data_IF_582165075530
#
_entry.id   IF_582165075530
#
_cell.length_a   1.000
_cell.length_b   1.000
_cell.length_c   1.000
_cell.angle_alpha   90.00
_cell.angle_beta   90.00
_cell.angle_gamma   90.00
#
_symmetry.space_group_name_H-M   'P 1'
#
loop_
_entity.id
_entity.type
_entity.pdbx_description
1 polymer ?
#
# COMPACT_ATOMS: atom_id res chain seq x y z
N UNK A 1 16.74 -6.38 -3.28
CA UNK A 1 15.40 -7.18 -3.20
C UNK A 1 15.27 -8.09 -4.49
N UNK A 2 16.54 -8.61 -5.31
CA UNK A 2 16.25 -9.42 -6.38
C UNK A 2 15.80 -11.11 -6.14
N UNK A 3 15.05 -10.80 -4.82
CA UNK A 3 14.72 -12.45 -3.78
C UNK A 3 12.98 -12.44 -3.56
N UNK A 4 12.16 -11.78 -5.06
CA UNK A 4 11.32 -11.82 -5.00
C UNK A 4 10.44 -12.02 -6.65
N UNK A 5 12.14 -12.87 -7.54
CA UNK A 5 11.45 -13.05 -8.94
C UNK A 5 11.01 -14.45 -8.42
N UNK A 6 9.95 -15.35 -8.88
CA UNK A 6 9.77 -16.51 -9.33
C UNK A 6 11.02 -17.07 -9.85
N UNK A 7 11.12 -18.20 -9.09
CA UNK A 7 12.14 -19.40 -9.85
C UNK A 7 12.16 -19.55 -11.15
N UNK A 8 10.74 -19.86 -11.65
CA UNK A 8 10.48 -20.42 -13.06
C UNK A 8 9.77 -19.05 -13.87
N UNK A 9 10.48 -18.00 -13.12
CA UNK A 9 10.02 -16.41 -14.03
C UNK A 9 10.07 -16.99 -15.45
N UNK A 10 9.08 -16.72 -16.52
CA UNK A 10 9.23 -16.67 -17.90
C UNK A 10 10.30 -15.35 -18.64
N UNK A 11 10.51 -15.32 -20.01
CA UNK A 11 11.40 -13.87 -20.36
C UNK A 11 10.45 -13.05 -20.21
N UNK A 12 9.09 -13.28 -20.56
CA UNK A 12 7.91 -12.73 -20.85
C UNK A 12 7.69 -11.74 -19.42
N UNK A 13 7.48 -12.54 -18.55
CA UNK A 13 7.35 -12.21 -16.80
C UNK A 13 8.17 -11.39 -16.62
N UNK A 14 9.46 -11.74 -17.18
CA UNK A 14 10.60 -10.63 -16.86
C UNK A 14 10.96 -9.10 -17.41
N UNK A 15 10.42 -8.93 -18.80
CA UNK A 15 10.15 -8.29 -19.65
C UNK A 15 8.90 -7.47 -19.09
N UNK A 16 7.42 -7.54 -18.93
CA UNK A 16 6.58 -7.33 -18.48
C UNK A 16 6.64 -6.60 -17.09
N UNK A 17 7.43 -7.00 -16.10
CA UNK A 17 8.04 -6.33 -14.92
C UNK A 17 8.74 -5.08 -14.67
N UNK A 18 9.89 -5.55 -15.41
CA UNK A 18 10.97 -4.15 -16.03
C UNK A 18 9.88 -3.38 -16.68
N UNK A 19 9.09 -3.65 -17.39
CA UNK A 19 8.21 -2.22 -18.34
C UNK A 19 7.28 -1.61 -17.38
N UNK A 20 6.83 -2.45 -16.70
CA UNK A 20 5.93 -2.01 -15.73
C UNK A 20 6.67 -0.95 -14.08
N UNK A 21 7.69 -1.71 -13.92
CA UNK A 21 8.37 -0.47 -12.83
C UNK A 21 8.97 0.62 -13.68
N UNK A 22 9.66 0.32 -14.92
CA UNK A 22 9.72 1.83 -15.76
C UNK A 22 8.80 2.40 -16.23
N UNK A 23 7.51 2.02 -16.05
CA UNK A 23 6.60 3.00 -16.29
C UNK A 23 5.91 3.83 -15.21
N UNK A 24 6.46 3.06 -13.91
CA UNK A 24 5.86 3.80 -12.53
C UNK A 24 6.89 4.93 -12.05
N UNK A 25 7.97 3.98 -12.57
CA UNK A 25 9.28 5.07 -11.87
C UNK A 25 9.14 6.47 -13.27
N UNK A 26 8.58 6.80 -14.18
CA UNK A 26 8.32 7.35 -15.19
C UNK A 26 7.36 8.74 -14.65
N UNK A 27 6.17 7.89 -14.36
CA UNK A 27 5.08 8.43 -13.45
C UNK A 27 5.79 9.15 -12.25
N UNK A 28 6.29 8.19 -11.47
CA UNK A 28 7.25 9.07 -10.18
C UNK A 28 7.52 10.48 -10.88
N UNK A 29 8.69 10.39 -11.96
CA UNK A 29 9.73 11.46 -12.05
C UNK A 29 8.59 13.07 -13.08
N UNK A 30 7.75 11.96 -13.73
CA UNK A 30 7.00 13.38 -14.81
C UNK A 30 5.78 14.27 -13.61
N UNK A 31 5.62 13.48 -12.49
CA UNK A 31 4.74 14.28 -11.85
C UNK A 31 5.13 14.77 -10.46
N UNK A 32 6.21 14.75 -10.03
CA UNK A 32 7.16 15.03 -8.75
C UNK A 32 6.32 14.25 -7.74
N UNK A 33 6.06 12.81 -8.15
CA UNK A 33 5.43 12.13 -7.00
C UNK A 33 6.06 11.90 -5.68
N UNK A 34 7.46 11.51 -5.58
CA UNK A 34 7.97 11.45 -4.81
C UNK A 34 10.02 11.81 -5.35
N UNK A 35 10.40 12.58 -3.86
CA UNK A 35 11.22 13.29 -4.17
C UNK A 35 12.66 12.22 -2.94
N UNK A 36 13.75 13.14 -2.79
CA UNK A 36 14.20 13.03 -2.06
C UNK A 36 14.52 12.99 -0.49
N UNK A 37 14.67 11.87 0.32
CA UNK A 37 14.27 12.18 1.60
C UNK A 37 12.93 11.98 2.06
N UNK A 38 11.94 11.64 0.63
CA UNK A 38 11.02 11.27 1.15
C UNK A 38 10.50 10.23 2.07
N UNK A 39 9.27 10.29 3.08
CA UNK A 39 8.99 8.62 3.58
C UNK A 39 7.67 8.42 3.35
N UNK A 40 7.38 7.37 2.62
CA UNK A 40 6.41 6.90 1.59
C UNK A 40 5.31 5.66 2.59
N UNK A 41 4.14 6.27 2.69
CA UNK A 41 2.98 5.01 3.41
C UNK A 41 2.68 4.67 1.97
N UNK A 42 2.71 2.99 2.20
CA UNK A 42 2.43 2.69 1.08
C UNK A 42 0.88 1.55 1.71
N UNK A 43 -0.24 1.97 1.45
CA UNK A 43 -1.59 1.44 1.37
C UNK A 43 -1.76 0.03 1.23
N UNK A 44 -2.02 -0.93 1.96
CA UNK A 44 -2.28 -2.38 1.32
C UNK A 44 -3.68 -2.68 1.92
N UNK A 45 -4.70 -2.96 0.35
CA UNK A 45 -6.14 -2.85 0.73
C UNK A 45 -6.42 -4.41 0.69
N UNK A 46 -5.18 -5.35 0.63
CA UNK A 46 -5.20 -6.76 -0.28
C UNK A 46 -5.27 -7.31 -1.28
N UNK A 47 -5.33 -6.06 -2.52
CA UNK A 47 -5.85 -6.40 -3.70
C UNK A 47 -4.28 -6.04 -4.16
N UNK A 48 -4.72 -7.14 -5.59
CA UNK A 48 -3.27 -7.31 -6.54
C UNK A 48 -2.67 -5.67 -6.87
N UNK A 49 -3.43 -4.52 -6.89
CA UNK A 49 -2.83 -3.03 -7.51
C UNK A 49 -1.92 -2.33 -6.38
N UNK A 50 -2.41 -2.68 -5.01
CA UNK A 50 -1.85 -2.57 -3.76
C UNK A 50 -0.45 -3.22 -3.50
N UNK A 51 -0.13 -4.60 -3.68
CA UNK A 51 0.93 -5.70 -4.16
C UNK A 51 1.70 -5.24 -4.93
N UNK A 52 1.00 -4.85 -6.44
CA UNK A 52 2.10 -4.93 -6.94
C UNK A 52 2.72 -3.34 -6.97
N UNK A 53 1.92 -2.17 -6.66
CA UNK A 53 2.61 -0.72 -6.03
C UNK A 53 3.83 -0.77 -5.17
N UNK A 54 3.80 -1.80 -4.05
CA UNK A 54 4.80 -2.02 -3.17
C UNK A 54 5.58 -2.49 -3.98
N UNK A 55 5.82 -3.96 -4.42
CA UNK A 55 6.70 -4.59 -5.01
C UNK A 55 7.56 -3.27 -5.90
N UNK A 56 7.10 -2.46 -6.60
CA UNK A 56 7.32 -1.75 -7.96
C UNK A 56 8.23 -0.81 -7.11
N UNK A 57 7.81 -0.02 -6.12
CA UNK A 57 8.13 0.68 -5.10
C UNK A 57 9.49 0.33 -4.79
N UNK A 58 9.78 -0.92 -3.48
CA UNK A 58 10.67 -1.65 -3.26
C UNK A 58 11.80 -1.63 -4.16
N UNK A 59 11.44 -2.08 -5.73
CA UNK A 59 12.27 -2.27 -6.39
C UNK A 59 12.77 -0.96 -7.33
N UNK A 60 12.23 0.20 -7.30
CA UNK A 60 12.45 1.13 -7.33
C UNK A 60 13.82 1.78 -6.22
N UNK A 61 13.28 1.71 -5.14
CA UNK A 61 14.01 2.05 -3.97
C UNK A 61 15.43 1.85 -4.12
N UNK A 62 15.60 0.22 -4.81
CA UNK A 62 17.17 -0.25 -4.69
C UNK A 62 17.91 0.65 -6.01
N UNK A 63 16.93 1.41 -7.00
CA UNK A 63 17.59 1.52 -8.07
C UNK A 63 17.82 3.59 -8.76
N UNK A 64 17.04 3.65 -7.99
CA UNK A 64 16.97 5.33 -7.86
C UNK A 64 18.07 5.95 -7.61
N UNK A 65 18.00 7.19 -7.74
CA UNK A 65 19.51 7.91 -7.90
C UNK A 65 19.01 8.92 -6.69
N UNK A 66 17.63 8.44 -6.28
CA UNK A 66 17.16 9.34 -4.75
C UNK A 66 17.36 8.79 -3.60
N UNK A 67 17.16 8.88 -1.97
CA UNK A 67 16.91 8.15 -1.18
C UNK A 67 15.59 8.05 -0.78
N UNK A 68 14.61 7.32 -0.63
CA UNK A 68 13.10 7.66 0.12
C UNK A 68 12.93 6.20 1.08
N UNK A 69 12.07 6.41 1.91
CA UNK A 69 11.64 4.90 2.85
C UNK A 69 10.13 4.92 2.45
N UNK A 70 10.28 3.80 2.81
CA UNK A 70 8.66 3.07 2.74
C UNK A 70 8.27 2.42 3.86
N UNK A 71 7.03 2.73 4.48
CA UNK A 71 6.40 1.90 5.47
C UNK A 71 5.18 1.52 4.88
N UNK A 72 4.99 0.15 4.85
CA UNK A 72 3.84 -0.49 4.32
C UNK A 72 2.47 -0.82 5.65
N UNK A 73 1.59 -0.26 5.02
CA UNK A 73 0.29 -0.18 5.91
C UNK A 73 -1.03 -0.94 5.22
N UNK A 74 -1.12 -1.82 6.38
CA UNK A 74 -2.60 -2.28 6.30
C UNK A 74 -3.80 -1.54 7.47
N UNK A 75 -4.63 -1.34 6.87
CA UNK A 75 -5.73 -1.19 7.75
C UNK A 75 -7.14 -2.07 7.78
N UNK A 76 -7.04 -2.82 8.60
CA UNK A 76 -7.99 -3.63 9.30
C UNK A 76 -9.45 -2.87 10.02
N UNK A 77 -10.44 -2.63 9.26
CA UNK A 77 -11.68 -2.10 9.32
C UNK A 77 -12.98 -2.86 10.31
N UNK A 78 -12.47 -3.94 10.57
CA UNK A 78 -13.13 -5.11 10.86
C UNK A 78 -14.79 -5.43 9.83
N UNK A 79 -14.36 -5.27 8.94
CA UNK A 79 -15.11 -5.56 8.03
C UNK A 79 -15.63 -7.73 7.89
N UNK A 80 -16.89 -8.33 8.04
CA UNK A 80 -16.96 -9.21 8.22
C UNK A 80 -15.98 -9.86 6.91
N UNK A 81 -15.75 -11.19 7.57
CA UNK A 81 -14.20 -12.10 6.81
C UNK A 81 -13.41 -11.51 5.71
N UNK A 82 -12.73 -10.68 6.07
CA UNK A 82 -11.79 -9.77 6.03
C UNK A 82 -10.31 -10.77 6.82
N UNK A 83 -9.57 -11.14 6.08
CA UNK A 83 -8.84 -12.30 6.34
C UNK A 83 -7.42 -11.26 6.91
N UNK A 84 -7.76 -11.53 8.14
CA UNK A 84 -6.91 -10.46 9.44
C UNK A 84 -5.33 -10.85 8.99
N UNK A 85 -5.13 -12.35 8.48
CA UNK A 85 -3.67 -12.97 9.17
C UNK A 85 -2.80 -12.69 7.90
N UNK A 86 -3.80 -12.25 6.47
CA UNK A 86 -2.84 -12.57 5.43
C UNK A 86 -1.66 -11.37 4.68
N UNK A 87 -2.50 -10.39 5.13
CA UNK A 87 -1.35 -8.78 4.93
C UNK A 87 -0.11 -8.98 5.80
N UNK A 88 -0.67 -9.08 7.34
CA UNK A 88 0.25 -9.33 8.46
C UNK A 88 1.49 -10.66 8.33
N UNK A 89 0.93 -11.24 8.05
CA UNK A 89 1.86 -12.09 7.38
C UNK A 89 3.08 -12.22 6.01
N UNK A 90 2.21 -11.59 5.14
CA UNK A 90 2.57 -11.75 4.11
C UNK A 90 4.20 -10.23 4.21
N UNK A 91 3.16 -9.39 4.72
CA UNK A 91 4.67 -8.32 5.17
C UNK A 91 5.58 -8.73 6.09
N UNK A 92 5.47 -9.15 7.26
CA UNK A 92 6.52 -9.71 7.75
C UNK A 92 7.03 -10.98 7.11
N UNK A 93 7.03 -11.65 6.02
CA UNK A 93 7.47 -12.79 5.49
C UNK A 93 8.47 -11.70 4.56
N UNK A 94 7.91 -10.99 3.90
CA UNK A 94 8.49 -9.91 2.91
C UNK A 94 10.13 -8.97 3.83
N UNK A 95 9.98 -9.07 5.12
CA UNK A 95 10.63 -8.07 6.14
C UNK A 95 10.86 -6.65 5.75
N UNK A 96 10.11 -6.09 5.47
CA UNK A 96 10.11 -4.67 5.22
C UNK A 96 9.26 -3.92 6.61
N UNK A 97 10.06 -2.44 6.68
CA UNK A 97 8.86 -1.75 7.96
C UNK A 97 7.55 -1.84 7.51
N UNK A 98 6.61 -2.03 8.26
CA UNK A 98 4.91 -2.35 8.20
C UNK A 98 4.41 -2.00 9.59
N UNK A 99 3.30 -1.49 9.20
CA UNK A 99 2.26 -1.12 10.55
C UNK A 99 0.69 -1.98 10.53
N UNK A 100 0.30 -2.71 11.19
CA UNK A 100 -0.90 -2.66 11.19
C UNK A 100 -1.93 -1.83 11.78
N UNK A 101 -2.71 -1.14 11.37
CA UNK A 101 -3.77 -0.59 12.04
C UNK A 101 -5.16 -1.09 11.90
N UNK A 102 -5.46 -0.96 13.62
CA UNK A 102 -7.00 -1.92 13.44
C UNK A 102 -8.05 -0.59 13.98
N UNK A 103 -9.49 -0.95 13.43
CA UNK A 103 -9.93 0.07 13.97
C UNK A 103 -11.73 -0.04 12.98
N UNK A 104 -12.36 -0.66 14.17
CA UNK A 104 -13.83 -1.25 13.88
C UNK A 104 -14.68 0.00 13.21
N UNK A 105 -14.25 0.59 12.21
CA UNK A 105 -14.82 1.54 10.94
C UNK A 105 -16.50 0.94 10.20
N UNK A 106 -16.33 -0.38 10.67
CA UNK A 106 -17.57 -1.19 9.90
C UNK A 106 -18.69 -1.26 10.36
N UNK A 107 -18.81 -1.10 11.95
CA UNK A 107 -19.84 -1.24 12.82
C UNK A 107 -20.54 0.34 12.91
N UNK A 108 -19.46 1.34 12.86
CA UNK A 108 -19.70 2.78 12.76
C UNK A 108 -20.64 3.41 11.25
N UNK A 109 -20.15 2.89 10.39
CA UNK A 109 -20.85 2.63 9.26
C UNK A 109 -22.93 2.36 9.20
N UNK A 110 -22.24 1.16 9.86
CA UNK A 110 -23.60 0.21 9.93
C UNK A 110 -24.73 0.59 11.03
N UNK A 111 -24.25 1.19 11.98
CA UNK A 111 -25.02 2.14 12.63
C UNK A 111 -25.53 3.20 12.22
N UNK A 112 -24.87 4.28 11.02
CA UNK A 112 -24.98 5.94 11.09
C UNK A 112 -25.84 5.32 9.26
N UNK A 113 -25.52 4.53 8.90
CA UNK A 113 -26.12 4.24 7.37
C UNK A 113 -27.59 3.46 7.38
N UNK A 114 -28.31 3.74 6.91
CA UNK A 114 -29.44 2.91 7.16
C UNK A 114 -29.08 1.70 6.06
N UNK A 115 -29.83 0.86 6.30
CA UNK A 115 -30.13 -0.71 5.53
C UNK A 115 -30.57 -0.28 4.01
N UNK A 116 -29.97 -0.62 2.90
CA UNK A 116 -30.00 -0.71 1.63
C UNK A 116 -29.40 0.78 1.16
N UNK A 117 -28.83 1.32 1.83
CA UNK A 117 -28.06 2.92 0.92
C UNK A 117 -26.47 2.50 1.11
N UNK A 118 -26.19 3.34 -0.23
CA UNK A 118 -24.77 3.27 -0.37
C UNK A 118 -23.74 3.94 1.12
N UNK A 119 -22.95 3.04 1.48
CA UNK A 119 -21.92 2.80 2.75
C UNK A 119 -20.28 3.47 2.10
N UNK A 120 -20.48 3.18 0.69
CA UNK A 120 -19.08 3.91 0.04
C UNK A 120 -18.08 5.26 1.10
N UNK A 121 -19.33 6.18 0.70
CA UNK A 121 -18.94 7.52 1.12
C UNK A 121 -18.35 7.68 2.44
N UNK A 122 -19.45 7.57 3.17
CA UNK A 122 -18.86 7.44 5.28
C UNK A 122 -17.65 6.19 5.05
N UNK A 123 -17.25 4.99 4.84
CA UNK A 123 -16.27 3.89 4.06
C UNK A 123 -15.14 4.68 4.02
N UNK A 124 -15.60 5.46 2.98
CA UNK A 124 -13.73 6.32 2.44
C UNK A 124 -13.66 7.60 3.44
N UNK A 125 -14.11 7.59 3.81
CA UNK A 125 -13.96 8.92 4.69
C UNK A 125 -13.17 8.72 6.20
N UNK A 126 -14.03 7.83 6.76
CA UNK A 126 -13.43 7.22 7.86
C UNK A 126 -12.34 6.20 7.47
N UNK A 127 -12.06 5.60 6.47
CA UNK A 127 -10.81 4.97 5.82
C UNK A 127 -9.44 6.11 5.58
N UNK A 128 -10.15 7.44 4.91
CA UNK A 128 -8.79 8.57 4.54
C UNK A 128 -8.22 9.09 5.76
N UNK A 129 -9.56 9.33 7.49
CA UNK A 129 -9.20 9.66 8.21
C UNK A 129 -8.43 9.35 8.81
N UNK A 130 -8.61 7.81 9.15
CA UNK A 130 -7.50 7.09 10.01
C UNK A 130 -5.96 7.05 9.22
N UNK A 131 -5.86 7.26 7.98
CA UNK A 131 -4.77 6.59 7.04
C UNK A 131 -3.92 8.14 7.23
N UNK A 132 -4.80 9.21 7.38
CA UNK A 132 -4.16 10.68 7.32
C UNK A 132 -3.75 10.99 8.48
N UNK A 133 -4.39 10.61 9.78
CA UNK A 133 -3.69 10.55 11.11
C UNK A 133 -2.68 9.91 11.48
N UNK A 134 -2.57 8.51 10.92
CA UNK A 134 -1.76 7.73 11.14
C UNK A 134 -0.14 8.04 10.50
N UNK A 135 -0.36 8.76 8.87
CA UNK A 135 0.77 9.43 8.28
C UNK A 135 1.20 10.70 9.57
N UNK A 136 0.20 11.31 9.60
CA UNK A 136 1.22 12.31 10.28
C UNK A 136 1.72 11.97 11.68
N UNK A 137 1.21 10.43 12.82
CA UNK A 137 2.16 10.08 13.86
C UNK A 137 3.15 9.74 13.24
N UNK A 138 3.56 9.19 12.30
CA UNK A 138 5.06 8.56 11.85
C UNK A 138 5.92 9.47 11.15
N UNK A 139 5.11 10.85 10.79
CA UNK A 139 5.80 11.72 10.18
C UNK A 139 6.31 11.31 8.87
N UNK A 140 5.01 10.69 7.67
CA UNK A 140 4.99 10.51 6.84
C UNK A 140 4.40 11.78 5.76
N UNK A 141 5.18 12.34 4.59
CA UNK A 141 5.11 13.25 3.92
C UNK A 141 4.47 12.78 2.61
N UNK A 142 4.26 11.32 1.96
CA UNK A 142 3.83 11.06 0.74
C UNK A 142 2.80 9.89 1.08
N UNK A 143 1.81 9.82 0.87
CA UNK A 143 1.11 8.47 0.61
C UNK A 143 0.80 7.72 -0.74
N UNK A 144 1.13 6.34 -0.60
CA UNK A 144 0.83 5.73 -1.55
C UNK A 144 -0.42 4.53 -1.83
#
# INVERSE_FOLDING_TARGET
MIAQIPIDATNNFLKLRNKLIGLTGKAITDFNMIENNDRVLVCLSGGKDSYSLLMFLLALKERAPIHFDIIAMNLDQKQPGFPVDVLPNFLKDLGIEHLIVTEDTYSIVKEKIPSGKTTCSLCSRLRRGIIYRTAKELNINKIA
#
